data_IF_165634815085
#
_entry.id   IF_165634815085
#
_cell.length_a   1.000
_cell.length_b   1.000
_cell.length_c   1.000
_cell.angle_alpha   90.00
_cell.angle_beta   90.00
_cell.angle_gamma   90.00
#
_symmetry.space_group_name_H-M   'P 1'
#
loop_
_entity.id
_entity.type
_entity.pdbx_description
1 polymer ?
#
# COMPACT_ATOMS: atom_id res chain seq x y z
N UNK A 1 -19.87 19.80 -62.02
CA UNK A 1 -19.99 18.25 -62.51
C UNK A 1 -20.07 17.30 -61.58
N UNK A 2 -21.01 17.23 -61.63
CA UNK A 2 -21.70 16.13 -61.81
C UNK A 2 -21.13 14.71 -61.69
N UNK A 3 -21.92 13.55 -61.50
CA UNK A 3 -23.03 13.09 -60.38
C UNK A 3 -22.92 11.92 -59.97
N UNK A 4 -24.01 11.89 -59.31
CA UNK A 4 -24.46 11.00 -58.19
C UNK A 4 -25.35 9.67 -59.00
N UNK A 5 -26.17 8.12 -59.02
CA UNK A 5 -26.70 7.49 -59.01
C UNK A 5 -26.40 6.10 -58.39
N UNK A 6 -27.44 5.40 -58.28
CA UNK A 6 -28.42 5.25 -57.72
C UNK A 6 -29.22 4.09 -58.16
N UNK A 7 -29.53 3.26 -56.64
CA UNK A 7 -31.18 2.10 -56.56
C UNK A 7 -30.62 1.38 -57.41
N UNK A 8 -31.40 0.02 -57.36
CA UNK A 8 -32.51 -0.71 -56.49
C UNK A 8 -31.88 -2.20 -57.23
N UNK A 9 -32.14 -3.35 -55.95
CA UNK A 9 -33.39 -4.05 -55.57
C UNK A 9 -33.56 -5.47 -56.22
N UNK A 10 -34.39 -6.14 -55.38
CA UNK A 10 -34.90 -7.36 -55.21
C UNK A 10 -34.54 -8.93 -54.57
N UNK A 11 -35.53 -9.15 -53.62
CA UNK A 11 -35.68 -10.00 -52.84
C UNK A 11 -36.54 -10.98 -53.34
N UNK A 12 -36.20 -12.52 -53.15
CA UNK A 12 -37.34 -13.16 -53.27
C UNK A 12 -37.13 -14.67 -52.25
N UNK A 13 -37.79 -15.13 -51.32
CA UNK A 13 -37.71 -16.12 -50.70
C UNK A 13 -38.38 -17.23 -51.24
N UNK A 14 -37.65 -18.71 -50.93
CA UNK A 14 -38.32 -19.89 -50.57
C UNK A 14 -37.93 -20.95 -49.55
N UNK A 15 -38.72 -21.01 -48.45
CA UNK A 15 -38.55 -22.16 -47.84
C UNK A 15 -39.50 -23.28 -47.77
N UNK A 16 -39.82 -24.25 -46.91
CA UNK A 16 -38.70 -25.57 -46.31
C UNK A 16 -39.23 -27.00 -46.32
N UNK A 17 -37.99 -27.66 -46.45
CA UNK A 17 -38.69 -29.71 -46.15
C UNK A 17 -38.53 -29.74 -44.75
N UNK A 18 -39.79 -30.42 -44.35
CA UNK A 18 -40.10 -31.04 -43.03
C UNK A 18 -40.36 -32.70 -43.38
N UNK A 19 -39.86 -33.25 -42.35
CA UNK A 19 -40.44 -34.76 -41.43
C UNK A 19 -39.52 -35.45 -41.58
N UNK A 20 -39.50 -36.80 -40.63
CA UNK A 20 -39.54 -36.60 -39.16
C UNK A 20 -38.64 -37.88 -38.82
N UNK A 21 -38.70 -37.74 -37.58
CA UNK A 21 -38.28 -39.55 -36.34
C UNK A 21 -38.91 -38.92 -35.06
N UNK A 22 -39.72 -39.78 -34.67
CA UNK A 22 -40.17 -39.85 -33.21
C UNK A 22 -39.30 -40.54 -33.06
N UNK A 23 -39.24 -40.98 -31.43
CA UNK A 23 -39.87 -41.44 -30.01
C UNK A 23 -38.44 -41.34 -29.21
N UNK A 24 -38.16 -41.58 -28.32
CA UNK A 24 -38.72 -41.52 -27.16
C UNK A 24 -38.61 -41.40 -25.85
N UNK A 25 -39.38 -41.10 -24.97
CA UNK A 25 -39.71 -40.40 -23.34
C UNK A 25 -38.74 -41.20 -22.17
N UNK A 26 -38.03 -40.42 -21.47
CA UNK A 26 -37.43 -40.88 -20.09
C UNK A 26 -37.59 -39.76 -19.33
N UNK A 27 -38.40 -39.59 -18.66
CA UNK A 27 -38.55 -38.37 -17.63
C UNK A 27 -37.35 -38.85 -16.03
N UNK A 28 -37.01 -37.13 -15.57
CA UNK A 28 -36.69 -37.80 -14.54
C UNK A 28 -36.49 -36.35 -14.01
N UNK A 29 -37.42 -35.82 -12.86
CA UNK A 29 -37.57 -34.63 -12.03
C UNK A 29 -36.25 -33.86 -11.87
N UNK A 30 -36.64 -32.65 -11.52
CA UNK A 30 -35.90 -32.37 -11.41
C UNK A 30 -35.36 -31.47 -10.12
N UNK A 31 -34.16 -31.04 -9.65
CA UNK A 31 -33.89 -30.36 -8.56
C UNK A 31 -34.58 -29.42 -7.86
N UNK A 32 -34.73 -29.50 -6.49
CA UNK A 32 -35.46 -28.66 -5.74
C UNK A 32 -34.16 -27.42 -5.70
N UNK A 33 -34.42 -26.09 -6.27
CA UNK A 33 -33.58 -25.03 -6.11
C UNK A 33 -34.17 -24.28 -4.96
N UNK A 34 -33.59 -24.56 -3.57
CA UNK A 34 -33.47 -23.69 -2.44
C UNK A 34 -33.05 -22.48 -3.22
N UNK A 35 -33.81 -21.06 -2.63
CA UNK A 35 -33.13 -20.37 -3.03
C UNK A 35 -32.59 -19.72 -1.99
N UNK A 36 -31.14 -19.39 -2.19
CA UNK A 36 -30.13 -18.80 -0.78
C UNK A 36 -30.62 -17.70 -0.09
N UNK A 37 -30.37 -17.62 0.76
CA UNK A 37 -31.11 -16.26 1.49
C UNK A 37 -29.71 -15.40 1.88
N UNK A 38 -29.98 -14.53 0.59
CA UNK A 38 -29.02 -13.36 0.87
C UNK A 38 -29.61 -12.94 1.99
N UNK A 39 -29.16 -12.52 3.31
CA UNK A 39 -29.42 -12.21 4.28
C UNK A 39 -29.47 -10.21 3.81
N UNK A 40 -30.59 -9.40 3.74
CA UNK A 40 -31.20 -8.35 3.69
C UNK A 40 -30.64 -7.71 5.24
N UNK A 41 -30.06 -6.75 5.18
CA UNK A 41 -29.50 -5.85 6.77
C UNK A 41 -31.03 -6.19 7.26
N UNK A 42 -31.29 -6.27 8.46
CA UNK A 42 -32.65 -6.37 9.55
C UNK A 42 -32.78 -4.82 9.47
N UNK A 43 -34.05 -4.53 9.05
CA UNK A 43 -34.99 -2.71 9.07
C UNK A 43 -34.46 -2.37 10.24
N UNK A 44 -34.66 -3.16 11.46
CA UNK A 44 -33.93 -2.28 12.56
C UNK A 44 -32.12 -2.12 12.61
N UNK A 45 -31.60 -2.87 12.03
CA UNK A 45 -30.02 -2.57 11.87
C UNK A 45 -30.01 -1.26 11.42
N UNK A 46 -30.63 -0.95 10.36
CA UNK A 46 -30.71 0.13 8.72
C UNK A 46 -31.14 1.40 10.05
N UNK A 47 -32.34 1.46 10.87
CA UNK A 47 -32.64 2.41 11.64
C UNK A 47 -31.96 2.79 12.48
N UNK A 48 -31.25 1.58 13.46
CA UNK A 48 -30.07 1.91 14.12
C UNK A 48 -28.88 2.36 13.26
N UNK A 49 -28.54 2.43 12.41
CA UNK A 49 -27.23 3.31 12.05
C UNK A 49 -27.73 4.49 11.12
N UNK A 50 -28.83 4.37 10.92
CA UNK A 50 -29.31 6.16 10.70
C UNK A 50 -29.65 7.09 11.87
N UNK A 51 -29.94 6.57 13.02
CA UNK A 51 -30.31 7.02 14.61
C UNK A 51 -28.27 7.59 14.73
N UNK A 52 -27.80 6.47 15.12
CA UNK A 52 -26.40 6.88 14.83
C UNK A 52 -25.29 7.99 14.33
N UNK A 53 -26.03 7.29 12.80
CA UNK A 53 -25.34 8.62 11.91
C UNK A 53 -25.71 10.02 12.07
N UNK A 54 -27.28 10.36 12.96
CA UNK A 54 -28.04 11.54 12.85
C UNK A 54 -27.18 12.26 14.29
N UNK A 55 -26.53 11.01 15.32
CA UNK A 55 -25.60 11.75 16.35
C UNK A 55 -24.64 11.97 15.83
N UNK A 56 -24.02 11.39 14.82
CA UNK A 56 -22.67 12.04 14.36
C UNK A 56 -22.27 13.25 13.09
N UNK A 57 -23.52 13.12 13.00
CA UNK A 57 -23.65 14.38 12.40
C UNK A 57 -24.02 15.94 13.15
N UNK A 58 -24.51 16.02 14.26
CA UNK A 58 -24.48 17.00 15.31
C UNK A 58 -23.32 17.66 15.57
N UNK A 59 -21.82 16.66 15.47
CA UNK A 59 -20.34 17.00 15.22
C UNK A 59 -20.17 18.40 14.08
N UNK A 60 -21.06 17.66 13.08
CA UNK A 60 -20.10 18.77 11.72
C UNK A 60 -20.35 20.77 12.29
N UNK A 61 -19.46 20.62 11.24
CA UNK A 61 -19.22 22.65 12.09
C UNK A 61 -18.59 22.90 13.92
N UNK A 62 -18.41 22.10 14.83
CA UNK A 62 -18.28 21.96 15.81
C UNK A 62 -16.47 21.73 15.64
N UNK A 63 -16.20 22.72 16.68
CA UNK A 63 -14.05 22.86 16.18
C UNK A 63 -13.64 21.66 16.79
N UNK A 64 -12.85 20.83 16.17
CA UNK A 64 -11.95 20.18 16.28
C UNK A 64 -10.22 20.39 16.86
N UNK A 65 -9.76 21.34 16.87
CA UNK A 65 -8.81 22.75 17.74
C UNK A 65 -9.41 24.06 17.41
N UNK A 66 -9.21 24.67 18.35
CA UNK A 66 -9.62 26.11 18.84
C UNK A 66 -8.27 26.68 19.41
N UNK A 67 -7.37 27.66 18.62
CA UNK A 67 -6.04 28.57 19.29
C UNK A 67 -5.20 27.51 19.71
N UNK A 68 -5.24 26.23 18.69
CA UNK A 68 -3.50 25.02 18.61
C UNK A 68 -2.87 26.34 18.34
N UNK A 69 -1.37 25.80 18.93
CA UNK A 69 -0.29 26.06 19.09
C UNK A 69 1.04 25.01 18.38
N UNK A 70 2.06 25.65 17.60
CA UNK A 70 2.64 24.96 17.55
C UNK A 70 3.43 25.19 18.00
N UNK A 71 4.57 23.76 18.29
CA UNK A 71 4.97 23.62 19.69
C UNK A 71 6.68 24.73 19.70
N UNK A 72 6.91 24.17 18.57
CA UNK A 72 8.03 25.15 18.05
C UNK A 72 7.59 26.36 16.68
N UNK A 73 8.37 27.64 16.77
CA UNK A 73 8.09 28.31 15.63
C UNK A 73 8.82 27.72 14.63
N UNK A 74 8.59 28.05 13.03
CA UNK A 74 9.31 27.35 11.80
C UNK A 74 10.48 27.35 12.01
N UNK A 75 11.51 26.67 12.30
CA UNK A 75 12.69 26.33 12.43
C UNK A 75 13.61 25.56 11.45
N UNK A 76 14.97 26.08 11.32
CA UNK A 76 16.12 25.72 10.15
C UNK A 76 16.43 23.88 10.87
N UNK A 77 16.15 23.68 11.77
CA UNK A 77 16.74 22.34 12.03
C UNK A 77 15.68 21.27 11.60
N UNK A 78 14.54 21.68 12.04
CA UNK A 78 13.33 20.95 11.99
C UNK A 78 13.46 20.41 10.22
N UNK A 79 13.22 21.81 9.46
CA UNK A 79 13.42 22.06 8.00
C UNK A 79 14.89 20.88 7.14
N UNK A 80 15.55 21.15 7.55
CA UNK A 80 16.47 20.16 7.11
C UNK A 80 16.60 19.25 7.49
N UNK A 81 16.35 17.97 8.56
CA UNK A 81 15.84 17.32 9.08
C UNK A 81 14.45 16.43 8.13
N UNK A 82 13.77 17.09 7.62
CA UNK A 82 12.71 17.09 6.98
C UNK A 82 13.36 16.78 5.55
N UNK A 83 13.88 18.05 5.07
CA UNK A 83 14.65 17.34 3.71
C UNK A 83 15.66 16.72 3.63
N UNK A 84 16.51 16.27 4.63
CA UNK A 84 17.49 15.07 4.71
C UNK A 84 16.27 13.64 4.44
N UNK A 85 15.69 13.32 5.03
CA UNK A 85 14.78 12.39 4.90
C UNK A 85 13.71 12.11 3.58
N UNK A 86 13.86 13.11 3.29
CA UNK A 86 12.57 13.57 1.80
C UNK A 86 13.54 13.01 0.59
N UNK A 87 14.60 13.46 0.92
CA UNK A 87 15.59 13.65 -0.03
C UNK A 87 15.51 14.42 -1.16
N UNK A 88 15.00 15.74 -0.27
CA UNK A 88 14.69 16.99 -1.27
C UNK A 88 15.94 18.02 -1.00
N UNK A 89 16.65 18.46 -2.15
CA UNK A 89 17.36 19.26 -1.93
C UNK A 89 17.11 20.80 -2.78
N UNK A 90 16.36 21.16 -2.57
CA UNK A 90 15.95 22.31 -3.07
C UNK A 90 16.83 23.25 -2.56
N UNK A 91 17.37 24.39 -3.08
CA UNK A 91 18.03 25.50 -2.41
C UNK A 91 17.54 26.22 -2.01
N UNK A 92 16.15 26.50 -2.08
CA UNK A 92 15.09 27.19 -1.45
C UNK A 92 15.22 27.19 -0.02
N UNK A 93 15.02 26.05 0.33
CA UNK A 93 14.98 25.35 1.78
C UNK A 93 16.27 25.60 2.91
N UNK A 94 17.62 26.44 2.25
CA UNK A 94 18.39 26.84 2.94
C UNK A 94 19.32 27.76 2.75
N UNK A 95 19.68 28.21 3.80
CA UNK A 95 20.59 29.83 3.77
C UNK A 95 19.58 31.00 4.57
N UNK A 96 19.81 31.80 4.78
CA UNK A 96 19.25 32.83 5.13
C UNK A 96 17.70 33.46 5.20
N UNK A 97 17.80 32.98 3.65
CA UNK A 97 16.00 33.68 3.16
C UNK A 97 15.47 32.12 3.00
N UNK A 98 15.75 31.30 3.74
CA UNK A 98 15.01 29.82 3.71
C UNK A 98 13.67 29.93 3.98
N UNK A 99 12.85 29.52 2.93
CA UNK A 99 11.29 28.75 3.75
C UNK A 99 11.19 27.15 3.92
N UNK A 100 10.21 26.90 4.57
CA UNK A 100 9.93 25.74 5.43
C UNK A 100 9.15 24.99 3.63
N UNK A 101 10.06 23.95 3.32
CA UNK A 101 8.84 23.42 2.53
C UNK A 101 7.59 22.88 2.59
N UNK A 102 6.51 23.42 1.33
CA UNK A 102 4.96 23.90 1.27
C UNK A 102 4.60 22.48 2.46
N UNK A 103 5.05 20.99 2.03
CA UNK A 103 4.81 19.98 2.77
C UNK A 103 5.01 19.43 4.00
N UNK A 104 5.92 20.68 4.51
CA UNK A 104 5.13 20.78 5.91
C UNK A 104 4.55 21.42 6.61
N UNK A 105 3.11 21.76 5.88
CA UNK A 105 2.35 22.72 6.60
C UNK A 105 1.81 22.05 7.54
N UNK A 106 1.54 21.00 7.98
CA UNK A 106 1.06 19.94 8.99
C UNK A 106 2.28 19.62 10.07
N UNK A 107 3.50 19.60 9.89
CA UNK A 107 4.61 18.93 10.56
C UNK A 107 4.66 19.77 11.79
N UNK A 108 4.64 21.87 11.44
CA UNK A 108 4.22 22.56 12.20
C UNK A 108 3.01 22.20 13.56
N UNK A 109 1.89 21.71 12.99
CA UNK A 109 0.46 21.28 13.83
C UNK A 109 0.74 19.91 14.50
N UNK A 110 1.59 18.74 14.22
CA UNK A 110 1.52 17.72 14.94
C UNK A 110 1.96 17.61 16.24
N UNK A 111 1.03 17.25 17.29
CA UNK A 111 1.42 17.12 18.90
C UNK A 111 2.31 16.01 19.50
N UNK A 112 2.85 15.57 17.93
CA UNK A 112 4.41 14.69 18.70
C UNK A 112 4.16 13.78 19.42
N UNK A 113 5.64 13.16 20.07
CA UNK A 113 5.36 12.12 21.29
C UNK A 113 4.28 12.42 22.24
N UNK A 114 4.09 13.68 22.63
CA UNK A 114 3.15 14.04 23.89
C UNK A 114 1.92 13.96 23.59
N UNK A 115 1.30 13.92 22.63
CA UNK A 115 0.41 14.30 21.83
C UNK A 115 -0.17 15.60 21.42
N UNK A 116 -1.46 15.92 20.88
CA UNK A 116 -2.23 17.74 20.98
C UNK A 116 -2.53 17.51 22.20
N UNK A 117 -2.50 18.41 22.86
CA UNK A 117 -3.23 19.46 24.29
C UNK A 117 -4.17 20.39 24.03
N UNK A 118 -4.26 20.16 22.88
CA UNK A 118 -4.97 21.69 21.60
C UNK A 118 -6.30 20.97 21.64
N UNK A 119 -7.03 19.61 21.23
CA UNK A 119 -7.99 18.73 20.89
C UNK A 119 -9.15 19.66 22.11
N UNK A 120 -10.15 19.99 20.91
CA UNK A 120 -11.36 20.37 21.40
C UNK A 120 -12.07 19.14 21.93
N UNK A 121 -12.94 19.50 23.26
CA UNK A 121 -13.76 18.25 23.51
C UNK A 121 -14.40 18.03 22.70
N UNK A 122 -15.31 18.14 21.75
CA UNK A 122 -15.83 17.71 20.00
C UNK A 122 -15.53 16.88 19.90
N UNK A 123 -13.98 17.31 19.31
CA UNK A 123 -13.57 15.76 18.49
C UNK A 123 -13.14 14.74 19.44
N UNK A 124 -12.98 14.82 20.82
CA UNK A 124 -12.68 13.79 21.27
C UNK A 124 -14.04 12.69 21.65
N UNK A 125 -15.05 13.30 21.85
CA UNK A 125 -15.98 12.76 22.14
C UNK A 125 -16.69 12.45 21.24
N UNK A 126 -16.46 12.87 19.89
CA UNK A 126 -16.92 11.93 18.79
C UNK A 126 -15.84 10.89 18.45
N UNK A 127 -14.88 10.84 18.92
CA UNK A 127 -14.08 9.55 18.88
C UNK A 127 -14.52 8.45 19.68
N UNK A 128 -14.68 8.79 20.95
CA UNK A 128 -15.07 8.22 22.08
C UNK A 128 -16.65 7.43 21.29
N UNK A 129 -17.05 8.14 20.93
CA UNK A 129 -18.56 7.37 20.18
C UNK A 129 -18.11 6.78 19.02
N UNK A 130 -17.59 7.21 18.42
CA UNK A 130 -16.89 6.14 17.37
C UNK A 130 -16.43 4.49 17.88
N UNK A 131 -15.51 5.08 18.57
CA UNK A 131 -14.81 3.86 19.34
C UNK A 131 -15.80 2.93 20.39
N UNK A 132 -16.70 3.56 21.16
CA UNK A 132 -17.74 2.94 21.34
C UNK A 132 -18.67 1.80 20.43
N UNK A 133 -18.81 2.33 19.50
CA UNK A 133 -19.42 1.89 17.85
C UNK A 133 -18.59 0.69 17.69
N UNK A 134 -17.14 0.51 18.17
CA UNK A 134 -16.20 -0.74 18.00
C UNK A 134 -15.26 -0.11 16.81
N UNK A 135 -15.62 1.05 16.48
CA UNK A 135 -14.95 1.91 15.06
C UNK A 135 -13.49 2.01 15.90
N UNK A 136 -13.03 1.33 16.54
CA UNK A 136 -11.23 1.39 17.49
C UNK A 136 -9.98 1.59 16.20
N UNK A 137 -10.40 1.53 15.06
CA UNK A 137 -8.85 1.02 14.01
C UNK A 137 -9.43 2.72 12.90
N UNK A 138 -8.39 3.28 12.62
CA UNK A 138 -8.13 4.51 11.94
C UNK A 138 -6.98 4.37 10.45
N UNK A 139 -7.90 4.64 9.91
CA UNK A 139 -6.46 5.34 8.57
C UNK A 139 -6.62 6.48 7.80
N UNK A 140 -5.62 7.02 7.05
CA UNK A 140 -6.02 8.10 7.17
C UNK A 140 -6.23 7.87 5.48
N UNK A 141 -7.24 8.33 4.71
CA UNK A 141 -7.66 7.73 3.17
C UNK A 141 -7.20 9.06 2.31
N UNK A 142 -7.41 10.24 2.72
CA UNK A 142 -6.98 11.71 1.68
C UNK A 142 -6.79 12.75 2.85
N UNK A 143 -5.69 13.67 1.87
CA UNK A 143 -5.01 14.61 2.19
C UNK A 143 -5.12 15.45 1.08
N UNK A 144 -5.40 16.85 1.58
CA UNK A 144 -5.59 18.08 -0.17
C UNK A 144 -4.92 19.07 1.05
N UNK A 145 -3.96 20.19 0.90
CA UNK A 145 -3.49 21.19 1.02
C UNK A 145 -3.67 22.31 -0.06
N UNK A 146 -3.72 23.63 1.06
CA UNK A 146 -3.30 24.27 -0.32
C UNK A 146 -2.33 25.76 0.25
N UNK A 147 -1.17 26.13 0.03
CA UNK A 147 -0.13 26.84 0.52
C UNK A 147 -0.78 27.90 -0.61
N UNK A 148 -1.27 29.01 0.89
CA UNK A 148 -1.44 30.57 0.26
C UNK A 148 -0.07 31.62 0.34
N UNK A 149 0.73 31.13 1.42
CA UNK A 149 2.64 32.00 1.09
C UNK A 149 2.93 30.54 2.16
N UNK A 150 4.55 31.30 1.76
CA UNK A 150 5.71 29.84 2.12
C UNK A 150 5.61 30.51 3.59
N UNK A 151 6.35 29.38 4.65
CA UNK A 151 6.32 29.84 6.10
C UNK A 151 7.91 30.16 6.29
N UNK A 152 8.53 30.94 6.54
CA UNK A 152 9.95 31.18 7.10
C UNK A 152 10.61 30.72 8.73
N UNK A 153 11.55 30.62 8.46
CA UNK A 153 11.91 30.19 9.68
C UNK A 153 11.93 31.96 10.60
N UNK A 154 11.17 31.33 11.51
CA UNK A 154 11.00 32.42 13.21
C UNK A 154 9.30 32.49 12.89
N UNK A 155 8.53 32.38 12.39
CA UNK A 155 6.95 32.56 12.20
C UNK A 155 6.33 31.35 13.21
N UNK A 156 5.89 31.85 14.16
CA UNK A 156 5.34 31.30 15.03
C UNK A 156 3.54 30.90 14.06
N UNK A 157 3.20 29.25 14.79
CA UNK A 157 2.36 28.67 14.00
C UNK A 157 1.12 28.64 15.20
N UNK A 158 -0.12 29.47 14.68
CA UNK A 158 -1.58 28.95 15.08
C UNK A 158 -2.36 27.83 14.10
N UNK A 159 -3.19 27.62 14.84
CA UNK A 159 -4.24 26.76 14.26
C UNK A 159 -5.52 26.41 14.63
N UNK A 160 -6.49 26.87 14.04
CA UNK A 160 -7.79 26.11 14.14
C UNK A 160 -8.32 24.87 13.42
N UNK A 161 -9.14 23.87 13.37
CA UNK A 161 -9.51 22.85 12.83
C UNK A 161 -11.09 22.85 13.34
N UNK A 162 -11.73 22.45 12.13
CA UNK A 162 -13.39 22.19 11.92
C UNK A 162 -13.27 20.64 11.61
N UNK A 163 -14.25 20.10 12.48
CA UNK A 163 -15.06 18.61 11.85
C UNK A 163 -16.06 19.06 10.93
N UNK A 164 -15.72 19.32 9.31
CA UNK A 164 -16.34 19.65 8.01
C UNK A 164 -17.41 18.24 7.89
N UNK A 165 -16.89 17.61 8.18
CA UNK A 165 -17.99 15.99 7.65
C UNK A 165 -17.98 15.12 8.28
N UNK A 166 -19.13 14.22 8.21
CA UNK A 166 -19.36 12.90 9.23
C UNK A 166 -19.84 11.87 8.02
N UNK A 167 -19.61 11.06 7.42
CA UNK A 167 -20.21 9.90 6.66
C UNK A 167 -21.39 8.86 7.47
N UNK A 168 -22.09 8.64 6.33
CA UNK A 168 -22.92 7.84 6.63
C UNK A 168 -22.08 6.25 6.87
N UNK A 169 -22.39 5.48 7.39
CA UNK A 169 -21.95 4.27 7.51
C UNK A 169 -21.74 3.91 6.06
N UNK A 170 -20.00 3.15 5.90
CA UNK A 170 -19.88 2.70 4.51
C UNK A 170 -18.87 1.07 5.18
N UNK A 171 -18.73 0.46 4.38
CA UNK A 171 -18.09 -0.92 3.98
C UNK A 171 -17.28 -0.63 2.96
N UNK A 172 -15.87 -0.93 3.49
CA UNK A 172 -14.54 -0.87 2.32
C UNK A 172 -14.14 -1.98 3.16
N UNK A 173 -12.61 -2.72 2.04
CA UNK A 173 -11.89 -3.67 1.77
C UNK A 173 -11.22 -4.12 3.90
N UNK A 174 -10.84 -2.90 4.29
CA UNK A 174 -10.31 -2.91 5.50
C UNK A 174 -11.56 -3.36 7.02
N UNK A 175 -12.79 -2.59 6.30
CA UNK A 175 -13.79 -2.83 7.53
C UNK A 175 -14.92 -2.11 7.34
N UNK A 176 -15.69 -1.70 8.22
CA UNK A 176 -16.98 -1.23 8.26
C UNK A 176 -16.86 0.06 8.81
N UNK A 177 -17.09 1.23 9.01
CA UNK A 177 -16.92 2.61 9.64
C UNK A 177 -17.67 3.55 9.26
N UNK A 178 -16.75 5.16 9.73
CA UNK A 178 -17.60 6.41 9.23
C UNK A 178 -16.44 6.99 8.60
N UNK A 179 -16.56 7.72 7.52
CA UNK A 179 -15.25 8.98 7.60
C UNK A 179 -15.28 10.07 8.06
N UNK A 180 -14.45 10.42 8.64
CA UNK A 180 -14.86 11.97 9.39
C UNK A 180 -13.65 12.78 8.61
N UNK A 181 -13.71 13.94 8.13
CA UNK A 181 -13.17 15.23 7.61
C UNK A 181 -13.20 16.08 8.27
N UNK A 182 -11.81 16.60 8.51
CA UNK A 182 -11.16 17.77 9.27
C UNK A 182 -10.64 18.60 8.34
N UNK A 183 -10.97 19.87 8.43
CA UNK A 183 -10.48 20.68 7.76
C UNK A 183 -9.60 21.70 8.86
N UNK A 184 -8.36 22.28 8.57
CA UNK A 184 -7.77 23.04 9.37
C UNK A 184 -7.81 24.19 8.99
N UNK A 185 -7.35 25.49 9.55
CA UNK A 185 -6.61 26.93 8.77
C UNK A 185 -5.62 27.01 9.50
N UNK A 186 -4.41 26.94 9.01
CA UNK A 186 -2.62 27.45 9.45
C UNK A 186 -2.71 28.10 9.61
N UNK A 187 -2.59 29.43 10.35
CA UNK A 187 -1.75 30.92 10.31
C UNK A 187 -0.51 30.60 10.72
N UNK A 188 0.50 31.77 10.15
CA UNK A 188 1.58 31.83 10.64
C UNK A 188 1.51 33.89 11.23
N UNK A 189 2.16 34.19 12.49
CA UNK A 189 2.06 35.42 13.24
C UNK A 189 0.57 35.74 12.92
N UNK A 190 -0.38 35.09 12.77
CA UNK A 190 -1.81 35.19 12.69
C UNK A 190 -2.59 36.03 11.10
N UNK A 191 -1.45 35.52 10.25
CA UNK A 191 -1.87 35.22 9.14
C UNK A 191 -2.10 34.09 8.07
N UNK A 192 -2.90 34.06 7.35
CA UNK A 192 -3.26 32.94 6.84
C UNK A 192 -2.33 31.48 6.33
N UNK A 193 -1.39 31.07 6.16
CA UNK A 193 -0.89 30.53 5.54
C UNK A 193 -0.99 29.48 4.93
N UNK A 194 -1.86 28.27 5.00
CA UNK A 194 -2.51 27.31 4.20
C UNK A 194 -3.87 26.55 4.68
N UNK A 195 -4.42 25.96 4.26
CA UNK A 195 -5.29 24.86 4.69
C UNK A 195 -5.31 23.94 4.71
N UNK A 196 -5.55 22.73 5.03
CA UNK A 196 -5.27 21.54 5.34
C UNK A 196 -6.73 20.77 5.61
N UNK A 197 -7.06 20.07 4.73
CA UNK A 197 -8.57 19.28 4.55
C UNK A 197 -8.26 17.55 4.71
N UNK A 198 -8.51 16.70 5.81
CA UNK A 198 -7.72 15.58 6.42
C UNK A 198 -8.88 14.78 6.32
N UNK A 199 -8.69 13.54 5.81
CA UNK A 199 -9.82 12.41 5.50
C UNK A 199 -9.68 11.38 6.32
N UNK A 200 -10.14 10.79 7.53
CA UNK A 200 -9.68 9.30 7.85
C UNK A 200 -11.15 8.72 8.09
N UNK A 201 -10.74 7.22 7.78
CA UNK A 201 -11.69 6.62 7.79
C UNK A 201 -11.52 5.91 9.58
N UNK A 202 -12.66 5.70 10.71
CA UNK A 202 -12.41 4.72 11.88
C UNK A 202 -13.63 3.94 11.44
N UNK A 203 -12.96 2.64 11.95
CA UNK A 203 -13.70 1.17 11.08
C UNK A 203 -13.36 0.36 12.16
N UNK A 204 -14.49 -0.56 12.60
CA UNK A 204 -14.56 -2.10 12.80
C UNK A 204 -13.67 -2.75 11.83
N UNK A 205 -12.54 -3.05 12.19
CA UNK A 205 -11.59 -4.32 11.27
C UNK A 205 -13.09 -5.12 10.65
N UNK A 206 -12.48 -5.63 9.61
CA UNK A 206 -13.52 -6.55 8.23
C UNK A 206 -12.25 -8.12 9.17
N UNK A 207 -13.50 -8.90 10.42
CA UNK A 207 -12.87 -10.00 10.23
C UNK A 207 -12.26 -10.62 9.64
N UNK A 208 -10.56 -10.76 9.96
CA UNK A 208 -10.34 -11.90 9.15
C UNK A 208 -10.94 -13.02 9.13
N UNK A 209 -11.60 -13.52 7.74
CA UNK A 209 -12.59 -14.19 7.43
C UNK A 209 -11.43 -15.77 7.76
N UNK A 210 -12.22 -16.40 9.52
CA UNK A 210 -11.77 -18.02 9.52
C UNK A 210 -11.73 -18.27 8.57
N UNK A 211 -11.16 -18.73 8.05
CA UNK A 211 -10.74 -19.56 6.83
C UNK A 211 -12.03 -20.54 7.12
N UNK A 212 -12.82 -20.54 6.25
CA UNK A 212 -14.24 -21.28 6.83
C UNK A 212 -13.53 -22.82 6.21
N UNK A 213 -13.83 -23.51 6.93
CA UNK A 213 -13.15 -25.02 6.72
C UNK A 213 -14.03 -25.20 5.38
N UNK A 214 -13.10 -25.14 4.43
CA UNK A 214 -13.73 -26.16 3.12
C UNK A 214 -13.77 -27.35 3.31
N UNK A 215 -14.98 -27.83 2.12
CA UNK A 215 -15.44 -29.52 3.22
C UNK A 215 -14.50 -30.25 2.28
N UNK A 216 -13.87 -30.74 3.32
CA UNK A 216 -12.54 -32.00 3.64
C UNK A 216 -12.09 -31.83 2.28
N UNK A 217 -10.66 -30.37 2.53
CA UNK A 217 -9.68 -30.73 1.45
C UNK A 217 -9.02 -31.75 2.08
N UNK A 218 -8.75 -32.64 1.18
CA UNK A 218 -7.73 -33.84 1.11
C UNK A 218 -6.47 -32.80 1.71
N UNK A 219 -5.87 -33.22 2.98
CA UNK A 219 -4.66 -33.05 3.60
C UNK A 219 -3.62 -32.29 2.37
N UNK A 220 -3.34 -31.10 3.03
CA UNK A 220 -2.45 -30.59 1.91
C UNK A 220 -1.05 -31.14 1.67
N UNK A 221 -0.49 -31.11 0.90
CA UNK A 221 1.08 -31.41 1.08
C UNK A 221 2.01 -30.20 1.62
N UNK A 222 3.49 -29.91 1.66
CA UNK A 222 3.66 -28.75 2.11
C UNK A 222 3.17 -27.96 1.46
N UNK A 223 2.90 -26.47 1.98
CA UNK A 223 2.29 -25.57 1.44
C UNK A 223 3.48 -25.19 0.38
N UNK A 224 3.21 -24.85 -0.93
CA UNK A 224 4.08 -24.48 -2.01
C UNK A 224 4.47 -22.86 -1.81
N UNK A 225 5.42 -22.52 -1.50
CA UNK A 225 6.37 -21.15 -1.99
C UNK A 225 5.74 -20.37 -3.09
N UNK A 226 5.55 -18.84 -2.79
CA UNK A 226 4.61 -18.09 -3.33
C UNK A 226 6.12 -18.22 -5.00
N UNK A 227 5.46 -18.44 -6.10
CA UNK A 227 6.11 -18.82 -7.50
C UNK A 227 6.47 -17.01 -7.65
N UNK A 228 8.28 -16.78 -8.21
CA UNK A 228 7.80 -15.47 -8.75
C UNK A 228 7.04 -15.07 -9.82
N UNK A 229 6.89 -13.19 -10.06
CA UNK A 229 6.27 -12.88 -11.72
C UNK A 229 7.48 -12.69 -12.28
N UNK A 230 7.52 -13.61 -12.97
CA UNK A 230 8.10 -13.78 -14.43
C UNK A 230 7.75 -13.13 -15.95
N UNK A 231 8.47 -11.60 -16.16
CA UNK A 231 8.19 -11.19 -17.23
C UNK A 231 9.94 -11.01 -18.20
N UNK A 232 9.32 -10.03 -19.48
CA UNK A 232 9.98 -10.24 -20.13
C UNK A 232 11.81 -9.26 -19.98
N UNK A 233 11.40 -8.49 -18.95
CA UNK A 233 12.23 -7.46 -18.10
C UNK A 233 12.86 -8.24 -16.60
N UNK A 234 12.33 -8.90 -15.59
CA UNK A 234 13.67 -9.71 -15.54
C UNK A 234 13.67 -11.39 -15.81
N UNK A 235 13.41 -11.93 -16.61
CA UNK A 235 13.66 -13.62 -17.32
C UNK A 235 15.18 -13.68 -17.44
N UNK A 236 16.19 -13.08 -17.94
CA UNK A 236 17.53 -13.01 -17.60
C UNK A 236 18.00 -13.15 -16.06
N UNK A 237 17.36 -12.67 -15.38
CA UNK A 237 17.69 -13.36 -14.07
C UNK A 237 17.55 -14.33 -13.63
N UNK A 238 16.04 -14.82 -14.02
CA UNK A 238 15.23 -16.30 -13.23
C UNK A 238 16.41 -17.59 -14.60
N UNK A 239 16.93 -17.16 -15.88
CA UNK A 239 17.52 -17.70 -16.35
C UNK A 239 18.96 -18.18 -16.15
N UNK A 240 19.37 -16.67 -15.14
CA UNK A 240 20.82 -17.18 -14.48
C UNK A 240 20.45 -18.03 -13.56
N UNK A 241 19.46 -17.66 -12.60
CA UNK A 241 19.21 -18.89 -11.52
C UNK A 241 19.15 -19.92 -11.55
N UNK A 242 18.43 -20.41 -12.48
CA UNK A 242 18.62 -22.02 -13.49
C UNK A 242 19.47 -22.73 -13.70
N UNK A 243 20.68 -21.71 -14.00
CA UNK A 243 21.97 -22.20 -14.44
C UNK A 243 23.03 -22.21 -13.22
N UNK A 244 22.31 -21.74 -11.99
CA UNK A 244 22.76 -21.41 -10.89
C UNK A 244 24.24 -20.24 -11.02
N UNK A 245 23.65 -19.28 -11.43
CA UNK A 245 24.63 -18.13 -11.97
C UNK A 245 23.75 -17.02 -11.58
N UNK A 246 24.13 -16.20 -10.41
CA UNK A 246 23.96 -14.75 -9.93
C UNK A 246 24.14 -13.86 -11.03
N UNK A 247 23.30 -13.51 -11.97
CA UNK A 247 23.02 -12.44 -12.74
C UNK A 247 22.72 -10.54 -12.69
N UNK A 248 24.07 -9.99 -12.51
CA UNK A 248 23.63 -8.92 -12.51
C UNK A 248 23.55 -7.73 -13.62
N UNK A 249 22.71 -6.78 -14.13
CA UNK A 249 22.41 -6.43 -15.22
C UNK A 249 23.53 -5.07 -15.10
N UNK A 250 23.99 -5.01 -16.46
CA UNK A 250 25.48 -3.67 -16.19
C UNK A 250 25.04 -3.09 -17.62
N UNK A 251 25.14 -1.43 -17.34
CA UNK A 251 24.45 -0.95 -18.72
C UNK A 251 25.75 -0.84 -19.79
N UNK A 252 25.55 -0.85 -21.07
CA UNK A 252 26.54 -1.54 -22.13
C UNK A 252 27.31 0.50 -22.37
N UNK A 253 26.38 1.31 -21.74
CA UNK A 253 27.29 2.43 -22.25
C UNK A 253 27.83 3.43 -20.89
N UNK A 254 27.65 3.18 -19.82
CA UNK A 254 28.09 4.14 -18.71
C UNK A 254 28.70 2.85 -17.71
N UNK A 255 28.20 1.32 -17.91
CA UNK A 255 28.62 0.33 -16.91
C UNK A 255 28.40 0.31 -15.88
N UNK A 256 27.30 0.80 -15.45
CA UNK A 256 26.28 0.81 -14.08
C UNK A 256 25.86 -0.44 -14.06
N UNK A 257 25.82 -0.81 -12.77
CA UNK A 257 25.39 -1.98 -12.42
C UNK A 257 24.32 -2.18 -11.94
N UNK A 258 23.17 -3.03 -11.59
CA UNK A 258 21.71 -2.54 -11.12
C UNK A 258 21.16 -3.90 -10.57
N UNK A 259 20.43 -3.83 -9.94
CA UNK A 259 19.21 -4.67 -9.39
C UNK A 259 18.44 -4.51 -8.52
N UNK A 260 17.37 -4.51 -8.22
CA UNK A 260 16.36 -5.39 -9.67
C UNK A 260 16.98 -4.97 -11.04
N UNK A 261 16.72 -6.12 -11.84
CA UNK A 261 16.40 -5.84 -13.31
C UNK A 261 15.81 -4.79 -13.87
N UNK A 262 15.82 -3.60 -14.45
CA UNK A 262 14.83 -2.94 -15.13
C UNK A 262 15.69 -2.28 -17.07
N UNK A 263 14.38 -2.43 -17.39
CA UNK A 263 14.49 -2.29 -19.01
C UNK A 263 15.16 -0.92 -19.77
N UNK A 264 15.86 -0.21 -18.38
CA UNK A 264 16.93 0.63 -19.02
C UNK A 264 17.66 1.01 -18.19
N UNK A 265 18.70 2.34 -17.95
CA UNK A 265 19.63 2.17 -16.89
C UNK A 265 18.87 3.78 -16.55
N UNK A 266 19.05 3.45 -14.82
CA UNK A 266 18.34 4.68 -14.51
C UNK A 266 19.76 5.88 -14.33
N UNK A 267 20.78 5.38 -14.52
CA UNK A 267 21.48 6.66 -14.73
C UNK A 267 21.93 7.51 -15.79
N UNK A 268 21.72 6.92 -17.20
CA UNK A 268 22.23 7.02 -18.10
C UNK A 268 20.90 6.68 -19.24
N UNK A 269 19.76 6.80 -19.21
CA UNK A 269 19.01 6.32 -19.74
C UNK A 269 18.91 5.67 -21.29
N UNK A 270 19.73 4.80 -21.73
CA UNK A 270 19.92 3.77 -22.46
C UNK A 270 19.54 2.33 -22.04
N UNK A 271 18.98 1.73 -23.21
CA UNK A 271 18.27 0.76 -22.94
C UNK A 271 19.23 -0.36 -22.89
N UNK A 272 20.33 -0.45 -23.57
CA UNK A 272 21.33 -1.47 -23.58
C UNK A 272 21.74 -2.02 -22.34
N UNK A 273 22.47 -3.31 -22.24
CA UNK A 273 22.95 -3.95 -21.34
C UNK A 273 23.24 -4.77 -21.48
N UNK A 274 24.38 -5.87 -20.88
CA UNK A 274 24.71 -6.91 -21.07
C UNK A 274 24.36 -7.35 -19.19
N UNK A 275 25.44 -8.53 -18.87
CA UNK A 275 25.30 -9.30 -17.47
C UNK A 275 26.85 -9.18 -16.84
N UNK A 276 27.01 -9.17 -15.63
CA UNK A 276 28.11 -9.31 -14.87
C UNK A 276 28.04 -10.76 -14.02
N UNK A 277 28.44 -11.76 -13.77
CA UNK A 277 28.28 -12.95 -12.71
C UNK A 277 28.69 -12.67 -11.63
N UNK A 278 27.93 -12.49 -10.59
CA UNK A 278 28.05 -11.98 -9.05
C UNK A 278 29.38 -13.11 -8.74
N UNK A 279 30.40 -12.89 -7.84
CA UNK A 279 31.23 -13.66 -7.09
C UNK A 279 30.29 -14.44 -5.98
N UNK A 280 29.39 -14.02 -5.58
CA UNK A 280 28.32 -14.73 -4.20
C UNK A 280 28.58 -14.08 -3.07
N UNK A 281 29.86 -13.38 -2.88
CA UNK A 281 29.89 -12.94 -1.52
C UNK A 281 29.14 -11.45 -1.36
N UNK A 282 28.19 -11.45 0.09
CA UNK A 282 27.80 -10.36 0.50
C UNK A 282 27.46 -10.26 1.68
N UNK A 283 27.26 -8.73 2.19
CA UNK A 283 26.75 -8.73 3.87
C UNK A 283 25.43 -8.25 3.86
N UNK A 284 24.81 -8.87 5.21
CA UNK A 284 23.91 -8.25 5.92
C UNK A 284 23.77 -6.23 5.94
N UNK A 285 23.27 -5.80 4.80
CA UNK A 285 23.04 -4.60 5.29
C UNK A 285 21.53 -4.00 6.54
N UNK A 286 20.98 -5.16 6.27
CA UNK A 286 19.54 -4.49 7.11
C UNK A 286 18.75 -5.79 6.84
N UNK A 287 18.23 -6.28 7.84
CA UNK A 287 17.54 -7.57 7.83
C UNK A 287 16.01 -7.10 8.76
N UNK A 288 14.63 -8.25 8.81
CA UNK A 288 13.77 -8.20 9.05
C UNK A 288 13.21 -9.41 9.99
N UNK A 289 12.60 -9.99 11.15
CA UNK A 289 12.48 -11.08 11.41
C UNK A 289 10.69 -11.50 11.48
N UNK A 290 10.28 -12.15 10.47
CA UNK A 290 9.37 -12.40 10.49
C UNK A 290 8.69 -13.67 11.42
N UNK A 291 7.99 -13.18 12.56
CA UNK A 291 7.25 -13.87 14.05
C UNK A 291 5.96 -14.31 13.18
N UNK A 292 5.05 -12.79 13.12
CA UNK A 292 3.54 -13.12 13.14
C UNK A 292 3.05 -11.79 12.23
N UNK A 293 2.23 -12.21 11.63
CA UNK A 293 1.40 -13.75 11.14
C UNK A 293 2.50 -14.67 10.44
N UNK A 294 1.91 -15.93 10.79
CA UNK A 294 2.80 -17.25 10.29
C UNK A 294 1.93 -17.57 8.50
N UNK A 295 3.26 -16.88 7.91
CA UNK A 295 2.82 -17.58 6.15
C UNK A 295 3.14 -18.77 6.31
N UNK A 296 2.17 -19.21 5.40
CA UNK A 296 2.06 -20.97 5.27
C UNK A 296 3.14 -21.62 4.35
N UNK A 297 4.04 -20.73 3.57
CA UNK A 297 5.11 -21.59 3.25
C UNK A 297 6.81 -21.31 3.71
N UNK A 298 6.65 -20.81 5.15
CA UNK A 298 7.81 -20.73 5.56
C UNK A 298 7.55 -20.72 6.84
N UNK A 299 8.69 -21.30 7.60
CA UNK A 299 8.51 -21.63 9.42
C UNK A 299 8.93 -20.88 9.86
N UNK A 300 8.38 -19.84 10.45
CA UNK A 300 8.58 -18.92 11.65
C UNK A 300 9.10 -19.15 12.59
N UNK A 301 10.22 -18.53 13.45
CA UNK A 301 10.78 -16.93 12.89
C UNK A 301 11.74 -17.44 11.90
N UNK A 302 11.91 -16.65 10.90
CA UNK A 302 12.51 -16.39 9.88
C UNK A 302 12.98 -15.19 9.14
N UNK A 303 14.58 -15.13 9.10
CA UNK A 303 15.09 -13.95 8.77
C UNK A 303 14.72 -13.47 7.04
N UNK A 304 14.75 -12.46 6.48
CA UNK A 304 14.56 -11.75 5.33
C UNK A 304 16.00 -10.75 5.56
N UNK A 305 16.45 -10.67 5.14
CA UNK A 305 17.50 -9.45 4.59
C UNK A 305 17.79 -8.67 3.45
N UNK A 306 18.26 -7.72 3.56
CA UNK A 306 18.61 -6.98 2.75
C UNK A 306 20.31 -6.99 2.50
N UNK A 307 20.35 -8.01 1.45
CA UNK A 307 22.12 -8.31 1.40
C UNK A 307 22.90 -7.43 0.33
N UNK A 308 24.14 -6.28 0.87
CA UNK A 308 24.88 -6.15 -0.22
C UNK A 308 26.32 -6.49 -0.63
N UNK A 309 26.02 -7.13 -2.21
CA UNK A 309 26.83 -7.82 -2.72
C UNK A 309 28.47 -7.46 -2.65
N UNK A 310 29.19 -7.68 -3.00
CA UNK A 310 30.61 -7.26 -2.87
C UNK A 310 30.42 -6.34 -4.39
N UNK A 311 30.01 -6.69 -5.45
CA UNK A 311 29.65 -5.79 -6.44
C UNK A 311 29.00 -4.28 -6.31
N UNK A 312 28.38 -4.04 -4.91
CA UNK A 312 27.74 -3.17 -4.33
C UNK A 312 26.16 -2.84 -4.90
N UNK A 313 25.95 -3.98 -5.73
CA UNK A 313 24.19 -3.69 -5.24
C UNK A 313 23.99 -4.18 -4.40
N UNK A 314 22.69 -4.71 -4.30
CA UNK A 314 21.46 -4.63 -2.64
C UNK A 314 20.27 -5.68 -3.31
N UNK A 315 20.31 -7.04 -2.59
CA UNK A 315 19.39 -7.98 -3.32
C UNK A 315 18.62 -8.56 -2.08
N UNK A 316 17.25 -8.69 -1.83
CA UNK A 316 16.54 -9.14 -0.92
C UNK A 316 16.33 -10.78 -0.91
N UNK A 317 16.83 -11.50 0.14
CA UNK A 317 16.81 -12.74 -0.14
C UNK A 317 16.72 -13.23 1.74
N UNK A 318 16.20 -14.68 1.65
CA UNK A 318 16.58 -15.46 2.96
C UNK A 318 18.14 -15.67 3.14
N UNK A 319 18.21 -15.36 4.81
CA UNK A 319 19.59 -15.84 5.60
C UNK A 319 19.15 -17.28 5.91
N UNK A 320 20.21 -18.50 5.70
CA UNK A 320 20.43 -19.90 5.88
C UNK A 320 21.57 -20.32 6.57
N UNK A 321 21.87 -21.12 7.23
CA UNK A 321 22.64 -21.53 7.64
C UNK A 321 23.07 -20.89 8.94
N UNK A 322 22.42 -20.29 9.68
CA UNK A 322 21.63 -19.71 10.70
C UNK A 322 20.66 -19.35 11.39
N UNK A 323 20.74 -19.30 12.51
CA UNK A 323 19.66 -19.23 13.21
C UNK A 323 18.89 -17.55 12.92
N UNK A 324 17.63 -17.24 13.62
CA UNK A 324 17.09 -15.83 12.93
C UNK A 324 17.95 -15.16 13.95
N UNK A 325 17.72 -15.34 14.96
CA UNK A 325 18.34 -14.48 16.13
C UNK A 325 20.01 -14.64 16.11
N UNK A 326 20.80 -15.27 14.85
CA UNK A 326 22.32 -14.61 15.04
C UNK A 326 22.10 -13.88 13.81
N UNK A 327 21.20 -13.67 13.02
CA UNK A 327 21.32 -12.53 11.95
C UNK A 327 21.31 -11.26 12.65
N UNK A 328 22.51 -10.48 12.73
CA UNK A 328 22.95 -9.60 12.42
C UNK A 328 23.72 -8.31 11.46
N UNK A 329 23.45 -7.06 10.98
CA UNK A 329 23.53 -5.95 10.03
C UNK A 329 25.33 -6.36 10.43
N UNK A 330 26.18 -6.63 9.46
CA UNK A 330 27.22 -6.81 9.00
C UNK A 330 28.28 -8.40 8.96
N UNK A 331 26.90 -9.06 9.04
CA UNK A 331 27.22 -10.79 9.03
C UNK A 331 27.63 -11.13 8.09
N UNK A 332 28.30 -11.13 7.45
CA UNK A 332 29.24 -12.10 6.46
C UNK A 332 28.64 -13.31 5.61
N UNK A 333 27.95 -13.14 4.46
CA UNK A 333 26.75 -14.26 3.83
C UNK A 333 27.40 -14.76 2.61
N UNK A 334 27.19 -16.03 1.87
CA UNK A 334 27.49 -16.67 1.01
C UNK A 334 26.55 -17.23 0.13
N UNK A 335 26.48 -16.90 -1.55
CA UNK A 335 25.18 -16.94 -2.34
C UNK A 335 25.17 -18.56 -2.27
N UNK A 336 23.60 -19.54 -2.13
CA UNK A 336 23.43 -20.91 -2.19
C UNK A 336 21.98 -20.67 -3.16
N UNK A 337 22.31 -21.90 -4.02
CA UNK A 337 20.70 -22.03 -5.01
C UNK A 337 19.95 -22.87 -3.86
N UNK A 338 18.83 -22.52 -3.32
CA UNK A 338 18.10 -23.37 -2.84
C UNK A 338 16.90 -24.20 -3.81
N UNK A 339 16.89 -24.68 -3.85
CA UNK A 339 15.49 -25.83 -4.60
C UNK A 339 14.42 -25.97 -3.64
N UNK A 340 13.63 -25.26 -3.97
CA UNK A 340 12.12 -25.56 -2.85
C UNK A 340 11.35 -26.15 -3.28
N UNK A 341 11.42 -26.86 -4.52
CA UNK A 341 10.29 -27.85 -5.43
C UNK A 341 10.93 -28.02 -6.59
N UNK A 342 10.13 -28.98 -7.15
CA UNK A 342 10.45 -29.50 -8.48
C UNK A 342 11.06 -28.53 -9.12
N UNK A 343 9.86 -27.14 -9.30
CA UNK A 343 9.97 -26.12 -10.23
C UNK A 343 10.39 -24.87 -10.06
N UNK A 344 11.22 -24.65 -8.70
CA UNK A 344 11.05 -23.90 -8.27
C UNK A 344 12.63 -23.71 -7.43
N UNK A 345 14.03 -23.25 -7.97
CA UNK A 345 15.02 -22.53 -7.32
C UNK A 345 15.01 -21.16 -6.57
N UNK A 346 15.70 -20.92 -6.07
CA UNK A 346 16.07 -19.66 -5.27
C UNK A 346 17.27 -18.97 -5.03
N UNK A 347 18.16 -18.13 -5.54
CA UNK A 347 18.98 -17.77 -4.50
C UNK A 347 19.24 -17.21 -3.36
N UNK A 348 19.44 -17.72 -2.21
CA UNK A 348 19.91 -17.22 -0.68
C UNK A 348 20.65 -17.32 -0.42
N UNK A 349 20.61 -16.28 0.88
CA UNK A 349 22.57 -16.02 1.47
C UNK A 349 22.65 -16.70 2.64
N UNK A 350 23.33 -17.93 2.60
CA UNK A 350 23.70 -18.48 3.57
C UNK A 350 24.92 -17.59 4.61
N UNK A 351 24.55 -17.36 5.89
CA UNK A 351 25.39 -16.98 6.81
C UNK A 351 26.54 -18.14 7.17
N UNK A 352 27.68 -17.86 7.52
CA UNK A 352 28.72 -18.19 7.57
C UNK A 352 29.03 -18.09 9.64
N UNK A 353 28.44 -19.13 10.03
CA UNK A 353 28.58 -19.01 11.70
C UNK A 353 29.84 -18.61 12.16
N UNK A 354 29.93 -17.48 12.86
CA UNK A 354 30.83 -16.65 14.14
C UNK A 354 30.83 -17.93 14.99
#
# INVERSE_FOLDING_TARGET
>A
MTHATGATGGATSTTPSTTPNTTDATTTPDATTTPDATTTPDAADEAAAARFHALLKAFEGQPAATAGQGKDPVNEPMIRHWCEAMGDADPAYTGPDAIAPPTMLQAWTMGGLSGHSDRSGSYDELFALLDGAGCTSVVATDCEQEYLRPLRPGDAITFDAVIESVSPRKTTKLGTGHFVTTRMDVRANGELAGTHRFRILKYVPAARRAAQPSPSRKKPGPAQRPRPVINRDNQGFWDGVRDHKLLIQRCTACATLRFPWLPGCNACASPDWDTVEACGAGTVFSYVVMHHPPFPAFDPPYAVALVELAEGVRMVSNITGVPYDKVRIGLPVRLEFLRVDEDLELPVFRGSGA
#
